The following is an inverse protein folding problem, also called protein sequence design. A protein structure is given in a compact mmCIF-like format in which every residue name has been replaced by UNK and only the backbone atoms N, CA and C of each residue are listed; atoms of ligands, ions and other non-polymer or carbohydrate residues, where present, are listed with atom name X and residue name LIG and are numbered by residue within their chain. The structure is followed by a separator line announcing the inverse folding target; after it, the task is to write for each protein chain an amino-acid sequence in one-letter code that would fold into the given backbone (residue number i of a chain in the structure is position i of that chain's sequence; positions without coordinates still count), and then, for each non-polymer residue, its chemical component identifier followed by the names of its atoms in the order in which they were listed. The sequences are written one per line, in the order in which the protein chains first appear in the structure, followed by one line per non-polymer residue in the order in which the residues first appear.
data_IF_020233987719
#
_entry.id   IF_020233987719
#
_cell.length_a   1.000
_cell.length_b   1.000
_cell.length_c   1.000
_cell.angle_alpha   90.00
_cell.angle_beta   90.00
_cell.angle_gamma   90.00
#
_symmetry.space_group_name_H-M   'P 1'
#
loop_
_entity.id
_entity.type
_entity.pdbx_description
1 polymer ?
#
# COMPACT_ATOMS: atom_id res chain seq x y z
N UNK A 1 -73.15 -97.94 -7.23
CA UNK A 1 -71.91 -97.24 -7.09
C UNK A 1 -71.29 -95.95 -8.09
N UNK A 2 -72.20 -94.71 -7.46
CA UNK A 2 -71.16 -93.38 -7.90
C UNK A 2 -70.01 -93.38 -6.78
N UNK A 3 -69.27 -93.02 -7.70
CA UNK A 3 -67.77 -92.92 -7.13
C UNK A 3 -68.01 -92.00 -6.08
N UNK A 4 -66.90 -92.07 -5.52
CA UNK A 4 -66.97 -91.79 -3.88
C UNK A 4 -65.71 -90.37 -4.28
N UNK A 5 -65.90 -89.86 -5.05
CA UNK A 5 -65.09 -88.22 -5.47
C UNK A 5 -65.83 -87.62 -5.71
N UNK A 6 -67.05 -87.63 -6.10
CA UNK A 6 -68.15 -86.89 -6.68
C UNK A 6 -68.56 -86.39 -5.47
N UNK A 7 -69.10 -86.75 -4.32
CA UNK A 7 -69.33 -86.56 -3.20
C UNK A 7 -68.65 -85.63 -2.60
N UNK A 8 -67.32 -85.50 -2.46
CA UNK A 8 -66.44 -84.65 -2.05
C UNK A 8 -66.06 -83.65 -2.60
N UNK A 9 -66.65 -83.30 -3.61
CA UNK A 9 -66.50 -81.70 -5.16
C UNK A 9 -67.76 -81.08 -4.42
N UNK A 10 -68.66 -81.72 -4.21
CA UNK A 10 -69.80 -80.46 -4.08
C UNK A 10 -69.91 -79.91 -2.91
N UNK A 11 -69.09 -80.01 -1.87
CA UNK A 11 -69.13 -78.90 -0.81
C UNK A 11 -68.39 -77.80 -1.33
N UNK A 12 -67.17 -78.24 -2.20
CA UNK A 12 -66.56 -77.09 -2.30
C UNK A 12 -66.88 -76.10 -3.40
N UNK A 13 -67.49 -76.83 -4.26
CA UNK A 13 -68.27 -76.09 -5.07
C UNK A 13 -69.24 -75.23 -5.06
N UNK A 14 -69.88 -75.32 -3.48
CA UNK A 14 -70.90 -74.61 -2.85
C UNK A 14 -70.20 -73.43 -2.13
N UNK A 15 -68.88 -73.08 -1.31
CA UNK A 15 -68.24 -72.23 -0.55
C UNK A 15 -67.49 -71.02 -1.89
N UNK A 16 -67.56 -71.23 -3.53
CA UNK A 16 -66.89 -70.79 -4.27
C UNK A 16 -67.97 -69.35 -4.91
N UNK A 17 -69.11 -69.70 -4.24
CA UNK A 17 -70.18 -69.21 -4.98
C UNK A 17 -70.73 -68.22 -3.60
N UNK A 18 -70.28 -68.28 -2.77
CA UNK A 18 -70.98 -67.16 -1.77
C UNK A 18 -71.07 -65.90 -1.95
N UNK A 19 -71.59 -65.45 -2.25
CA UNK A 19 -71.35 -64.05 -2.49
C UNK A 19 -70.61 -62.52 -1.86
N UNK A 20 -69.52 -62.47 -2.16
CA UNK A 20 -68.71 -61.71 -1.15
C UNK A 20 -69.49 -60.43 -1.49
N UNK A 21 -70.25 -59.82 -0.37
CA UNK A 21 -70.68 -58.69 -0.20
C UNK A 21 -70.00 -57.44 -0.15
N UNK A 22 -70.16 -56.43 -1.44
CA UNK A 22 -69.53 -55.47 -2.13
C UNK A 22 -70.06 -54.79 -0.95
N UNK A 23 -69.04 -54.28 -0.04
CA UNK A 23 -68.64 -53.16 0.84
C UNK A 23 -69.05 -51.75 0.78
N UNK A 24 -69.90 -50.52 1.47
CA UNK A 24 -70.16 -50.02 0.81
C UNK A 24 -68.65 -48.58 0.92
N UNK A 25 -68.07 -48.39 -0.82
CA UNK A 25 -66.93 -47.27 -0.56
C UNK A 25 -67.52 -45.90 0.18
N UNK A 26 -66.76 -45.10 1.20
CA UNK A 26 -67.03 -43.58 1.46
C UNK A 26 -65.57 -42.89 1.14
N UNK A 27 -66.29 -41.92 0.20
CA UNK A 27 -65.86 -40.74 -0.55
C UNK A 27 -65.90 -39.45 0.50
N UNK A 28 -64.75 -39.09 0.86
CA UNK A 28 -64.89 -37.75 1.50
C UNK A 28 -64.48 -36.47 0.47
N UNK A 29 -64.95 -35.31 0.58
CA UNK A 29 -65.09 -34.54 -0.20
C UNK A 29 -64.02 -33.53 0.40
N UNK A 30 -63.64 -32.37 -0.05
CA UNK A 30 -62.66 -31.30 0.48
C UNK A 30 -63.42 -30.10 0.67
N UNK A 31 -65.05 -29.84 -0.23
CA UNK A 31 -65.91 -28.81 0.74
C UNK A 31 -66.21 -29.13 1.85
N UNK A 32 -66.22 -30.32 2.17
CA UNK A 32 -67.42 -31.47 3.55
C UNK A 32 -68.24 -32.00 3.19
N UNK A 33 -68.27 -32.84 3.88
CA UNK A 33 -69.52 -34.67 3.14
C UNK A 33 -68.81 -35.50 3.12
N UNK A 34 -69.88 -36.47 3.01
CA UNK A 34 -69.31 -37.49 2.53
C UNK A 34 -70.27 -38.55 1.52
N UNK A 35 -69.76 -39.25 0.41
CA UNK A 35 -70.97 -39.77 -0.33
C UNK A 35 -70.19 -40.90 0.24
N UNK A 36 -71.03 -41.92 0.14
CA UNK A 36 -71.14 -43.58 0.13
C UNK A 36 -71.67 -44.06 -1.26
N UNK A 37 -71.41 -45.37 -1.45
CA UNK A 37 -71.17 -45.86 -2.47
C UNK A 37 -70.66 -46.74 -3.19
N UNK A 38 -70.77 -47.34 -3.82
CA UNK A 38 -70.10 -48.57 -4.47
C UNK A 38 -68.86 -47.45 -6.20
N UNK A 39 -67.81 -48.34 -6.05
CA UNK A 39 -67.03 -47.28 -7.24
C UNK A 39 -67.28 -48.65 -8.78
N UNK A 40 -67.85 -47.89 -10.17
CA UNK A 40 -67.80 -48.49 -10.76
C UNK A 40 -67.01 -48.33 -11.80
N UNK A 41 -66.34 -47.67 -12.20
CA UNK A 41 -65.45 -46.78 -12.76
C UNK A 41 -64.81 -45.57 -12.44
N UNK A 42 -63.48 -45.67 -12.30
CA UNK A 42 -62.04 -44.76 -12.34
C UNK A 42 -61.53 -44.31 -13.53
N UNK A 43 -61.36 -42.82 -13.51
CA UNK A 43 -60.75 -41.93 -14.95
C UNK A 43 -59.65 -41.42 -13.95
N UNK A 44 -58.76 -40.86 -14.76
CA UNK A 44 -57.74 -40.03 -14.61
C UNK A 44 -58.07 -38.71 -13.27
N UNK A 45 -59.06 -38.10 -13.88
CA UNK A 45 -59.49 -36.75 -13.28
C UNK A 45 -61.09 -37.11 -12.21
N UNK A 46 -61.52 -38.12 -12.69
CA UNK A 46 -63.02 -38.67 -11.84
C UNK A 46 -63.24 -39.74 -11.73
N UNK A 47 -64.34 -40.08 -10.24
CA UNK A 47 -64.75 -41.37 -10.01
C UNK A 47 -65.97 -40.58 -10.36
N UNK A 48 -66.36 -42.24 -10.93
CA UNK A 48 -68.00 -42.65 -10.79
C UNK A 48 -68.73 -43.91 -9.51
N UNK A 49 -69.13 -43.09 -9.01
CA UNK A 49 -69.85 -44.15 -7.49
C UNK A 49 -71.10 -44.29 -8.37
N UNK A 50 -72.22 -45.17 -7.71
CA UNK A 50 -73.32 -46.11 -7.06
C UNK A 50 -73.94 -45.33 -6.14
N UNK A 51 -74.45 -44.15 -6.21
CA UNK A 51 -75.20 -43.86 -4.60
C UNK A 51 -76.63 -44.60 -4.65
N UNK A 52 -77.22 -44.53 -3.35
CA UNK A 52 -78.64 -45.13 -3.21
C UNK A 52 -79.35 -43.83 -4.25
N UNK A 53 -79.13 -42.57 -4.83
CA UNK A 53 -79.88 -41.97 -5.41
C UNK A 53 -79.37 -41.80 -6.57
N UNK A 54 -78.57 -43.04 -7.12
CA UNK A 54 -78.34 -42.74 -8.50
C UNK A 54 -76.96 -43.18 -8.94
N UNK A 55 -76.53 -43.13 -10.06
CA UNK A 55 -74.72 -42.55 -10.23
C UNK A 55 -74.31 -40.96 -10.48
N UNK A 56 -73.55 -40.97 -9.42
CA UNK A 56 -73.06 -39.48 -8.99
C UNK A 56 -71.28 -39.91 -9.76
N UNK A 57 -71.17 -38.63 -10.26
CA UNK A 57 -69.94 -38.19 -11.00
C UNK A 57 -68.95 -37.63 -10.20
N UNK A 58 -67.63 -37.59 -9.51
CA UNK A 58 -66.82 -36.41 -8.43
C UNK A 58 -65.62 -36.21 -8.99
N UNK A 59 -64.99 -35.65 -9.07
CA UNK A 59 -63.71 -35.20 -9.74
C UNK A 59 -63.05 -35.11 -8.47
N UNK A 60 -61.56 -35.34 -8.92
CA UNK A 60 -60.59 -35.88 -7.95
C UNK A 60 -60.15 -35.23 -6.94
N UNK A 61 -59.74 -33.82 -7.82
CA UNK A 61 -59.61 -32.46 -7.49
C UNK A 61 -60.92 -32.22 -6.19
N UNK A 62 -61.53 -32.65 -5.91
CA UNK A 62 -63.37 -32.30 -5.03
C UNK A 62 -62.62 -33.48 -3.94
N UNK A 63 -61.63 -34.42 -4.23
CA UNK A 63 -61.67 -35.75 -3.08
C UNK A 63 -60.74 -34.82 -2.11
N UNK A 64 -61.15 -35.52 -0.99
CA UNK A 64 -59.96 -35.21 0.22
C UNK A 64 -59.43 -36.71 0.33
N UNK A 65 -59.76 -37.87 0.44
CA UNK A 65 -59.86 -38.81 0.65
C UNK A 65 -60.66 -40.23 0.35
N UNK A 66 -59.75 -41.12 -0.07
CA UNK A 66 -61.13 -42.65 -0.83
C UNK A 66 -61.26 -43.67 0.87
N UNK A 67 -62.04 -43.64 1.36
CA UNK A 67 -62.31 -45.07 2.84
C UNK A 67 -62.79 -46.10 2.33
N UNK A 68 -62.26 -47.09 2.51
CA UNK A 68 -62.83 -48.38 1.99
C UNK A 68 -63.63 -49.52 3.38
N UNK A 69 -64.02 -48.30 4.21
CA UNK A 69 -65.11 -48.32 5.48
C UNK A 69 -65.63 -47.63 5.71
N UNK A 70 -66.98 -47.48 6.34
CA UNK A 70 -67.99 -46.87 6.90
C UNK A 70 -67.36 -45.83 8.32
N UNK A 71 -67.16 -44.75 7.68
CA UNK A 71 -65.88 -43.92 8.94
C UNK A 71 -67.58 -43.15 9.72
N UNK A 72 -67.31 -43.12 11.20
CA UNK A 72 -68.58 -42.19 11.94
C UNK A 72 -67.98 -41.02 11.78
N UNK A 73 -68.47 -39.97 12.15
CA UNK A 73 -68.46 -38.42 12.22
C UNK A 73 -67.55 -37.95 13.13
N UNK A 74 -67.10 -38.85 14.09
CA UNK A 74 -65.78 -38.75 15.59
C UNK A 74 -64.43 -38.78 14.30
N UNK A 75 -64.48 -40.08 13.51
CA UNK A 75 -63.47 -40.44 13.06
C UNK A 75 -63.06 -39.76 11.63
N UNK A 76 -63.97 -38.82 10.87
CA UNK A 76 -63.93 -38.07 9.84
C UNK A 76 -62.94 -37.03 10.05
N UNK A 77 -63.50 -36.32 11.28
CA UNK A 77 -63.18 -34.86 11.79
C UNK A 77 -61.58 -34.86 12.23
N UNK A 78 -61.34 -36.25 12.94
CA UNK A 78 -59.67 -36.47 13.06
C UNK A 78 -59.17 -36.47 11.82
N UNK A 79 -59.51 -37.32 10.86
CA UNK A 79 -58.51 -37.39 9.61
C UNK A 79 -58.49 -35.82 8.73
N UNK A 80 -59.30 -35.37 9.05
CA UNK A 80 -59.50 -34.07 8.63
C UNK A 80 -58.43 -33.00 8.92
N UNK A 81 -58.82 -33.13 10.40
CA UNK A 81 -57.17 -32.07 11.12
C UNK A 81 -55.60 -32.72 10.86
N UNK A 82 -56.10 -33.69 10.93
CA UNK A 82 -54.21 -34.78 10.58
C UNK A 82 -53.92 -34.29 9.04
N UNK A 83 -54.88 -34.11 8.08
CA UNK A 83 -54.40 -33.74 6.88
C UNK A 83 -53.98 -32.42 6.33
N UNK A 84 -54.98 -31.81 6.89
CA UNK A 84 -54.68 -30.15 6.87
C UNK A 84 -53.78 -29.65 8.01
N UNK A 85 -53.32 -30.21 8.70
CA UNK A 85 -51.49 -29.71 9.56
C UNK A 85 -50.29 -30.43 9.12
N UNK A 86 -51.10 -31.90 8.37
CA UNK A 86 -49.62 -32.34 7.16
C UNK A 86 -49.43 -31.27 6.22
N UNK A 87 -50.33 -30.56 5.30
CA UNK A 87 -50.32 -29.97 4.27
C UNK A 87 -50.08 -28.26 4.35
N UNK A 88 -50.43 -27.99 6.25
CA UNK A 88 -49.71 -26.70 6.58
C UNK A 88 -48.39 -26.96 7.06
N UNK A 89 -47.64 -28.05 7.53
CA UNK A 89 -46.26 -28.28 7.52
C UNK A 89 -45.99 -28.46 6.43
N UNK A 90 -45.67 -28.71 5.33
CA UNK A 90 -45.04 -29.37 4.10
C UNK A 90 -45.33 -27.98 3.48
N UNK A 91 -46.44 -27.08 3.56
CA UNK A 91 -45.85 -25.66 3.19
C UNK A 91 -45.33 -24.56 3.78
N UNK A 92 -44.74 -25.10 5.24
CA UNK A 92 -44.17 -24.52 6.04
C UNK A 92 -42.72 -24.25 5.80
N UNK A 93 -42.29 -25.44 5.45
CA UNK A 93 -41.22 -26.33 5.36
C UNK A 93 -40.95 -26.14 4.11
N UNK A 94 -41.74 -25.87 2.99
CA UNK A 94 -41.54 -25.27 1.37
C UNK A 94 -40.99 -23.75 1.76
N UNK A 95 -41.31 -22.68 2.15
CA UNK A 95 -41.14 -21.41 2.82
C UNK A 95 -40.24 -21.73 3.48
N UNK A 96 -39.96 -22.12 4.39
CA UNK A 96 -38.36 -21.86 5.11
C UNK A 96 -37.51 -22.33 4.37
N UNK A 97 -37.61 -23.20 3.76
CA UNK A 97 -35.92 -23.63 2.74
C UNK A 97 -35.97 -22.61 1.18
N UNK A 98 -37.16 -22.13 0.78
CA UNK A 98 -37.07 -20.98 -0.41
C UNK A 98 -36.17 -19.51 0.70
N UNK A 99 -36.78 -19.43 1.98
CA UNK A 99 -36.36 -18.32 2.62
C UNK A 99 -34.75 -18.27 3.17
N UNK A 100 -34.54 -20.00 3.30
CA UNK A 100 -33.05 -20.42 3.39
C UNK A 100 -31.92 -19.92 2.36
N UNK A 101 -32.70 -20.35 1.23
CA UNK A 101 -31.54 -20.48 -0.12
C UNK A 101 -31.85 -18.82 -0.31
N UNK A 102 -32.79 -17.91 -0.36
CA UNK A 102 -32.32 -16.48 -0.36
C UNK A 102 -31.53 -15.98 0.29
N UNK A 103 -31.75 -16.57 1.51
CA UNK A 103 -30.71 -15.51 2.67
C UNK A 103 -29.02 -15.93 2.05
N UNK A 104 -29.10 -17.34 1.92
CA UNK A 104 -27.65 -17.24 1.23
C UNK A 104 -27.22 -16.91 0.22
N UNK A 105 -28.19 -16.94 -1.13
CA UNK A 105 -27.97 -15.98 -2.71
C UNK A 105 -27.43 -14.73 -2.03
N UNK A 106 -28.11 -14.14 -0.96
CA UNK A 106 -27.77 -12.28 -0.99
C UNK A 106 -26.32 -12.62 -0.07
N UNK A 107 -26.29 -13.57 1.21
CA UNK A 107 -25.10 -14.10 1.81
C UNK A 107 -23.83 -13.71 0.69
N UNK A 108 -24.28 -14.83 -0.51
CA UNK A 108 -23.17 -15.43 -1.34
C UNK A 108 -22.91 -13.71 -2.27
N UNK A 109 -23.80 -12.79 -2.48
CA UNK A 109 -23.98 -11.63 -3.24
C UNK A 109 -23.16 -10.44 -2.98
N UNK A 110 -23.28 -10.56 -1.93
CA UNK A 110 -22.74 -9.61 -0.74
C UNK A 110 -20.84 -10.02 -0.44
N UNK A 111 -20.90 -11.28 -0.64
CA UNK A 111 -19.29 -11.92 -0.36
C UNK A 111 -18.65 -11.52 -1.61
N UNK A 112 -19.06 -11.70 -2.75
CA UNK A 112 -18.67 -11.31 -3.96
C UNK A 112 -18.54 -9.73 -4.22
N UNK A 113 -19.66 -9.17 -4.18
CA UNK A 113 -19.44 -7.71 -3.77
C UNK A 113 -18.02 -7.04 -3.16
N UNK A 114 -17.54 -7.72 -1.89
CA UNK A 114 -17.07 -7.17 -1.04
C UNK A 114 -15.65 -7.91 -1.44
N UNK A 115 -15.55 -9.38 -2.12
CA UNK A 115 -14.49 -9.46 -2.84
C UNK A 115 -14.10 -8.59 -4.13
N UNK A 116 -14.92 -8.04 -4.81
CA UNK A 116 -14.79 -7.18 -6.04
C UNK A 116 -14.41 -5.88 -5.34
N UNK A 117 -14.87 -5.31 -4.22
CA UNK A 117 -14.39 -3.87 -4.29
C UNK A 117 -13.27 -4.24 -3.36
N UNK A 118 -12.57 -5.00 -2.66
CA UNK A 118 -11.47 -5.34 -2.19
C UNK A 118 -10.19 -5.60 -3.14
N UNK A 119 -10.90 -6.46 -4.05
CA UNK A 119 -10.08 -6.13 -5.19
C UNK A 119 -9.67 -4.81 -6.34
N UNK A 120 -10.98 -3.95 -6.57
CA UNK A 120 -10.66 -2.69 -6.89
C UNK A 120 -9.56 -1.70 -5.86
N UNK A 121 -9.72 -2.03 -4.38
CA UNK A 121 -9.03 -1.37 -3.83
C UNK A 121 -7.97 -1.66 -4.04
N UNK A 122 -7.31 -2.69 -3.81
CA UNK A 122 -6.22 -3.35 -4.37
C UNK A 122 -5.46 -2.99 -5.37
N UNK A 123 -6.24 -3.18 -6.60
CA UNK A 123 -5.79 -2.17 -7.91
C UNK A 123 -5.54 -1.02 -7.90
N UNK A 124 -6.64 -0.42 -7.07
CA UNK A 124 -6.17 0.96 -7.21
C UNK A 124 -4.96 1.48 -6.41
N UNK A 125 -4.23 0.79 -5.21
CA UNK A 125 -3.22 1.17 -4.21
C UNK A 125 -2.00 0.39 -4.99
N UNK A 126 -2.18 -0.46 -6.05
CA UNK A 126 -1.42 -1.01 -6.97
C UNK A 126 -0.49 -0.03 -7.74
N UNK A 127 -1.97 0.47 -8.69
CA UNK A 127 -1.52 1.70 -9.60
C UNK A 127 -1.32 2.83 -8.83
N UNK A 128 -1.71 3.63 -7.76
CA UNK A 128 -1.10 4.72 -6.99
C UNK A 128 0.31 4.05 -6.35
N UNK A 129 1.32 3.47 -5.92
CA UNK A 129 2.53 2.34 -5.83
C UNK A 129 2.80 2.98 -7.02
N UNK A 130 2.53 2.23 -8.44
CA UNK A 130 3.47 2.65 -9.23
C UNK A 130 3.49 3.68 -10.20
N UNK A 131 2.33 4.58 -10.14
CA UNK A 131 2.40 6.31 -10.05
C UNK A 131 3.43 7.07 -8.96
N UNK A 132 3.38 6.62 -8.14
CA UNK A 132 4.55 7.04 -7.07
C UNK A 132 5.78 6.61 -7.61
N UNK A 133 6.06 5.59 -7.80
CA UNK A 133 7.13 4.84 -8.81
C UNK A 133 7.66 5.51 -10.01
N UNK A 134 6.30 6.08 -11.19
CA UNK A 134 6.41 6.83 -12.41
C UNK A 134 7.03 8.48 -11.87
N UNK A 135 6.46 8.92 -10.79
CA UNK A 135 6.81 10.08 -10.38
C UNK A 135 8.37 10.28 -9.97
N UNK A 136 9.01 9.53 -9.37
CA UNK A 136 10.38 9.11 -8.87
C UNK A 136 11.35 8.47 -10.03
N UNK A 137 11.36 9.12 -11.03
CA UNK A 137 12.18 9.14 -12.08
C UNK A 137 13.40 9.43 -11.89
N UNK A 138 14.56 8.18 -12.34
CA UNK A 138 15.80 9.18 -12.46
C UNK A 138 16.15 10.28 -12.83
N UNK A 139 15.81 10.70 -14.06
CA UNK A 139 16.26 12.11 -14.93
C UNK A 139 15.73 13.06 -14.22
N UNK A 140 14.46 12.89 -13.43
CA UNK A 140 13.76 14.17 -12.16
C UNK A 140 15.05 14.30 -11.09
N UNK A 141 14.99 13.23 -10.52
CA UNK A 141 16.17 13.29 -9.59
C UNK A 141 17.31 13.61 -9.80
N UNK A 142 18.11 13.36 -10.96
CA UNK A 142 19.47 14.24 -11.38
C UNK A 142 19.09 15.58 -11.57
N UNK A 143 17.82 16.24 -12.52
CA UNK A 143 17.80 17.48 -12.60
C UNK A 143 17.79 18.28 -11.49
N UNK A 144 17.05 17.88 -10.38
CA UNK A 144 17.32 18.37 -9.17
C UNK A 144 18.23 18.43 -8.05
N UNK A 145 18.90 17.59 -8.63
CA UNK A 145 20.39 17.55 -7.32
C UNK A 145 21.91 18.25 -8.49
N UNK A 146 21.34 18.53 -9.25
CA UNK A 146 22.37 19.17 -10.56
C UNK A 146 21.90 20.97 -10.21
N UNK A 147 20.52 20.99 -9.74
CA UNK A 147 20.44 22.74 -9.75
C UNK A 147 21.09 22.80 -8.35
N UNK A 148 20.56 22.16 -7.22
CA UNK A 148 20.74 21.89 -6.16
C UNK A 148 21.35 20.39 -4.84
N UNK A 149 22.27 20.24 -4.80
CA UNK A 149 22.96 19.06 -3.82
C UNK A 149 22.07 18.31 -3.04
N UNK A 150 21.95 17.15 -3.12
CA UNK A 150 20.47 16.27 -2.02
C UNK A 150 19.59 16.94 -2.59
N UNK A 151 18.54 17.60 -3.55
CA UNK A 151 17.79 17.76 -3.60
C UNK A 151 16.48 16.53 -4.27
N UNK A 152 17.33 16.21 -5.51
CA UNK A 152 16.60 14.54 -5.89
C UNK A 152 17.05 13.35 -5.15
N UNK A 153 17.70 13.37 -3.88
CA UNK A 153 17.54 12.42 -2.98
C UNK A 153 16.81 12.84 -1.76
N UNK A 154 16.07 13.96 -1.59
CA UNK A 154 15.47 13.92 -1.02
C UNK A 154 13.89 13.76 -1.98
N UNK A 155 13.77 14.34 -3.26
CA UNK A 155 12.49 13.36 -3.87
C UNK A 155 12.24 12.33 -4.05
N UNK A 156 13.33 11.42 -3.92
CA UNK A 156 13.40 10.09 -3.54
C UNK A 156 13.02 9.36 -2.45
N UNK A 157 12.54 9.93 -1.59
CA UNK A 157 12.65 9.85 -0.01
C UNK A 157 13.86 9.44 0.39
N UNK A 158 14.88 9.97 -0.06
CA UNK A 158 16.61 8.93 0.55
C UNK A 158 17.18 10.13 1.65
N UNK A 159 16.03 10.77 2.78
CA UNK A 159 15.84 11.32 4.17
C UNK A 159 17.48 12.14 4.45
N UNK A 160 18.52 10.58 4.75
CA UNK A 160 19.85 11.11 4.86
C UNK A 160 20.90 11.52 4.15
N UNK A 161 20.55 10.91 2.43
CA UNK A 161 21.64 11.62 1.33
C UNK A 161 20.79 13.06 1.14
N UNK A 162 19.57 13.48 1.08
CA UNK A 162 19.24 14.55 1.14
C UNK A 162 20.20 15.68 2.28
N UNK A 163 20.48 15.08 3.50
CA UNK A 163 21.00 15.83 4.47
C UNK A 163 22.51 15.95 3.97
N UNK A 164 23.00 14.93 3.72
CA UNK A 164 24.68 14.51 3.94
C UNK A 164 25.06 15.24 2.24
N UNK A 165 24.67 14.96 1.51
CA UNK A 165 25.27 16.40 -0.03
C UNK A 165 25.08 17.49 0.27
N UNK A 166 23.96 18.02 0.75
CA UNK A 166 24.47 19.49 0.85
C UNK A 166 24.71 19.78 1.87
N UNK A 167 25.05 19.33 2.63
CA UNK A 167 25.86 19.56 4.26
C UNK A 167 27.31 19.54 3.73
N UNK A 168 27.94 18.35 3.12
CA UNK A 168 29.34 18.27 2.61
C UNK A 168 29.58 19.46 1.46
N UNK A 169 28.71 19.47 0.50
CA UNK A 169 28.76 20.51 -0.45
C UNK A 169 28.99 21.64 -0.01
N UNK A 170 28.14 22.53 1.37
CA UNK A 170 28.18 23.37 1.67
C UNK A 170 29.93 23.59 2.62
N UNK A 171 30.02 22.98 3.24
CA UNK A 171 31.17 22.41 3.88
C UNK A 171 32.64 22.39 2.99
N UNK A 172 32.40 21.81 1.93
CA UNK A 172 33.43 22.14 0.95
C UNK A 172 33.42 23.56 0.06
N UNK A 173 32.78 24.04 -0.41
CA UNK A 173 32.28 25.05 -0.45
C UNK A 173 32.49 27.03 0.15
N UNK A 174 31.84 26.43 1.79
CA UNK A 174 33.02 27.32 2.24
C UNK A 174 34.77 27.23 2.74
N UNK A 175 35.30 26.27 2.13
CA UNK A 175 36.01 25.74 2.22
C UNK A 175 37.34 26.68 1.03
N UNK A 176 36.26 26.31 -0.56
CA UNK A 176 36.78 26.69 -1.54
C UNK A 176 37.20 27.90 -1.37
N UNK A 177 35.67 28.80 -0.90
CA UNK A 177 35.46 30.57 -0.46
C UNK A 177 36.76 30.86 0.27
N UNK A 178 37.37 30.35 0.95
CA UNK A 178 38.39 30.90 2.04
C UNK A 178 40.03 30.54 1.46
N UNK A 179 39.97 29.41 0.66
CA UNK A 179 41.01 29.72 0.12
C UNK A 179 40.89 30.43 -1.19
N UNK A 180 39.98 30.45 -1.85
CA UNK A 180 39.38 31.56 -3.11
C UNK A 180 40.07 33.17 -2.56
N UNK A 181 39.66 33.45 -1.29
CA UNK A 181 40.08 35.13 -0.81
C UNK A 181 41.32 35.14 -0.34
N UNK A 182 42.00 33.86 0.42
CA UNK A 182 43.35 33.88 0.68
C UNK A 182 44.47 34.19 -1.01
N UNK A 183 44.01 32.93 -1.94
CA UNK A 183 44.52 33.15 -3.24
C UNK A 183 44.21 34.70 -3.70
N UNK A 184 43.32 35.26 -3.74
CA UNK A 184 43.07 36.87 -4.53
C UNK A 184 44.06 37.49 -3.32
N UNK A 185 44.46 37.53 -2.08
CA UNK A 185 44.72 38.38 -1.49
C UNK A 185 46.18 38.38 -2.06
N UNK A 186 46.78 37.29 -2.23
CA UNK A 186 48.39 36.83 -2.72
C UNK A 186 48.50 37.43 -3.96
N UNK A 187 47.63 37.37 -4.84
CA UNK A 187 47.54 38.13 -6.03
C UNK A 187 47.58 39.46 -6.14
N UNK A 188 46.75 40.01 -5.13
CA UNK A 188 46.94 41.62 -5.12
C UNK A 188 48.55 41.84 -4.06
N UNK A 189 49.11 41.11 -3.31
CA UNK A 189 50.02 41.78 -2.53
C UNK A 189 51.13 41.43 -3.41
N UNK A 190 51.43 40.38 -4.50
CA UNK A 190 51.98 40.17 -5.75
C UNK A 190 52.20 41.49 -6.89
N UNK A 191 50.93 41.84 -6.74
CA UNK A 191 50.71 43.29 -7.82
C UNK A 191 51.25 44.21 -7.10
N UNK A 192 50.81 44.65 -5.94
CA UNK A 192 51.62 45.89 -5.34
C UNK A 192 52.15 46.28 -4.90
N UNK A 193 53.51 44.97 -4.84
CA UNK A 193 55.24 45.26 -4.68
C UNK A 193 55.95 45.60 -5.90
N UNK A 194 55.04 46.29 -6.95
CA UNK A 194 55.46 47.12 -7.93
C UNK A 194 56.53 46.39 -8.95
N UNK A 195 55.78 45.13 -9.01
CA UNK A 195 56.40 43.86 -9.74
C UNK A 195 57.29 44.46 -11.19
N UNK A 196 58.32 44.44 -11.76
CA UNK A 196 58.28 44.96 -13.03
C UNK A 196 58.01 44.63 -13.90
N UNK A 197 57.69 42.83 -14.07
CA UNK A 197 57.28 42.47 -15.20
C UNK A 197 55.05 42.51 -15.18
N UNK A 198 54.93 43.11 -14.90
CA UNK A 198 53.72 43.71 -15.04
C UNK A 198 53.24 44.18 -15.87
N UNK A 199 52.40 44.60 -16.73
CA UNK A 199 51.77 45.25 -18.02
C UNK A 199 51.90 46.49 -18.04
N UNK A 200 51.44 47.21 -16.95
CA UNK A 200 51.40 48.47 -16.12
C UNK A 200 52.92 49.06 -16.14
N UNK A 201 53.81 48.25 -15.34
CA UNK A 201 55.25 48.75 -15.03
C UNK A 201 56.25 48.64 -16.58
N UNK A 202 56.13 47.70 -17.83
CA UNK A 202 56.02 47.44 -18.95
C UNK A 202 56.01 48.87 -19.67
N UNK A 203 54.89 48.63 -19.85
CA UNK A 203 54.03 50.07 -20.33
C UNK A 203 55.31 51.36 -19.83
N UNK A 204 55.28 51.46 -18.78
CA UNK A 204 55.64 52.79 -17.73
C UNK A 204 57.37 52.52 -18.36
N UNK A 205 58.08 51.58 -18.61
CA UNK A 205 59.18 51.05 -18.66
C UNK A 205 59.68 51.57 -20.42
N UNK A 206 58.66 51.50 -21.25
CA UNK A 206 58.36 51.81 -22.29
C UNK A 206 58.73 53.19 -23.06
N UNK A 207 58.04 54.00 -21.86
CA UNK A 207 57.70 55.28 -21.91
C UNK A 207 58.68 56.05 -21.18
N UNK A 208 59.79 55.03 -20.72
CA UNK A 208 61.11 56.10 -20.19
C UNK A 208 60.52 56.81 -18.94
N UNK A 209 59.06 55.94 -18.20
CA UNK A 209 58.98 56.28 -16.64
C UNK A 209 59.81 55.41 -15.78
N UNK A 210 60.51 55.60 -14.98
CA UNK A 210 60.96 54.89 -14.20
C UNK A 210 60.06 54.46 -12.70
N UNK A 211 60.08 53.24 -12.40
CA UNK A 211 59.09 53.38 -10.93
C UNK A 211 60.32 52.96 -10.33
N UNK A 212 59.46 53.33 -9.05
CA UNK A 212 60.69 53.09 -7.90
C UNK A 212 61.21 51.41 -7.22
N UNK A 213 59.86 50.84 -8.00
CA UNK A 213 60.33 49.46 -7.06
C UNK A 213 61.37 48.95 -8.66
N UNK A 214 62.68 48.82 -8.69
CA UNK A 214 63.58 48.56 -9.84
C UNK A 214 63.06 48.55 -11.90
N UNK A 215 63.57 48.74 -12.14
CA UNK A 215 63.57 48.72 -13.75
C UNK A 215 63.58 47.51 -14.60
N UNK A 216 62.28 47.35 -14.84
CA UNK A 216 62.75 45.72 -15.34
C UNK A 216 63.82 45.86 -16.53
N UNK A 217 65.07 45.22 -16.43
CA UNK A 217 66.22 44.75 -16.57
C UNK A 217 66.10 44.00 -18.49
N UNK A 218 66.23 44.40 -19.48
CA UNK A 218 66.37 44.13 -20.64
C UNK A 218 67.46 43.04 -20.90
N UNK A 219 68.43 42.94 -19.96
CA UNK A 219 69.39 41.73 -19.83
C UNK A 219 68.64 40.30 -19.61
N UNK A 220 68.90 39.33 -19.99
CA UNK A 220 67.84 38.03 -20.03
C UNK A 220 68.93 37.50 -18.78
N UNK A 221 70.02 37.85 -18.62
CA UNK A 221 71.09 37.27 -17.22
C UNK A 221 70.86 38.16 -15.67
N UNK A 222 70.61 39.04 -16.04
CA UNK A 222 70.55 40.24 -15.03
C UNK A 222 69.11 40.41 -14.38
N UNK A 223 67.96 39.85 -15.60
CA UNK A 223 66.34 39.72 -14.91
C UNK A 223 66.67 38.39 -14.29
N UNK A 224 67.30 37.27 -14.75
CA UNK A 224 67.14 36.03 -13.54
C UNK A 224 68.05 36.10 -12.62
N UNK A 225 69.38 37.30 -11.77
CA UNK A 225 69.91 37.13 -10.98
C UNK A 225 69.00 38.35 -10.22
N UNK A 226 68.44 39.00 -10.66
CA UNK A 226 67.65 40.03 -9.92
C UNK A 226 66.11 39.48 -9.51
N UNK A 227 65.77 38.59 -10.26
CA UNK A 227 64.48 37.65 -9.79
C UNK A 227 64.92 36.94 -8.63
N UNK A 228 66.33 36.01 -8.56
CA UNK A 228 66.15 34.90 -7.45
C UNK A 228 66.52 35.53 -6.29
N UNK A 229 66.74 36.98 -5.73
CA UNK A 229 66.97 37.57 -4.34
C UNK A 229 65.44 38.66 -4.02
N UNK A 230 64.96 38.61 -5.16
CA UNK A 230 63.91 39.89 -5.17
C UNK A 230 62.50 38.94 -4.13
N UNK A 231 61.78 39.80 -3.42
CA UNK A 231 60.48 39.62 -2.32
C UNK A 231 59.41 39.24 -3.96
N UNK A 232 59.94 39.90 -4.86
CA UNK A 232 58.97 39.26 -6.11
C UNK A 232 58.74 37.65 -6.44
N UNK A 233 59.79 37.22 -6.45
CA UNK A 233 59.86 35.57 -6.65
C UNK A 233 58.60 34.96 -5.16
N UNK A 234 59.50 35.51 -3.72
CA UNK A 234 58.79 35.09 -2.91
C UNK A 234 57.34 35.13 -2.96
N UNK A 235 56.40 35.86 -3.14
CA UNK A 235 54.93 36.30 -3.33
C UNK A 235 54.62 35.89 -4.53
N UNK A 236 55.58 35.77 -5.98
CA UNK A 236 54.47 35.07 -6.96
C UNK A 236 54.72 33.55 -6.09
N UNK A 237 55.52 32.89 -5.53
CA UNK A 237 55.45 31.35 -4.93
C UNK A 237 54.48 31.06 -3.97
N UNK A 238 54.38 31.93 -3.41
CA UNK A 238 52.95 32.47 -2.56
C UNK A 238 52.02 32.19 -3.06
N UNK A 239 51.39 33.24 -4.12
CA UNK A 239 50.06 33.08 -5.03
C UNK A 239 50.08 31.65 -5.81
N UNK A 240 51.43 31.32 -6.37
CA UNK A 240 51.25 29.74 -6.94
C UNK A 240 50.67 28.65 -5.86
N UNK A 241 51.44 28.81 -4.56
CA UNK A 241 50.57 27.68 -3.77
C UNK A 241 49.41 28.17 -3.07
N UNK A 242 49.04 29.30 -2.77
CA UNK A 242 47.73 29.73 -2.77
C UNK A 242 46.37 29.40 -3.86
N UNK A 243 47.01 29.64 -5.03
CA UNK A 243 46.16 29.00 -6.21
C UNK A 243 46.12 27.49 -6.72
N UNK A 244 47.36 26.79 -6.00
CA UNK A 244 46.97 25.20 -5.78
C UNK A 244 46.30 24.45 -5.00
N UNK A 245 46.31 25.43 -3.10
CA UNK A 245 45.49 25.22 -2.42
C UNK A 245 43.90 25.19 -2.85
N UNK A 246 43.86 26.35 -3.59
CA UNK A 246 42.98 26.87 -4.20
C UNK A 246 42.08 25.63 -5.13
N UNK A 247 43.27 25.32 -6.09
CA UNK A 247 42.27 24.25 -7.15
C UNK A 247 42.29 22.84 -6.32
N UNK A 248 43.07 22.42 -5.82
CA UNK A 248 42.20 21.33 -4.80
C UNK A 248 41.00 21.52 -4.08
N UNK A 249 41.15 22.84 -3.60
CA UNK A 249 39.59 22.77 -2.63
C UNK A 249 38.36 23.13 -3.78
N UNK A 250 38.61 23.63 -5.30
CA UNK A 250 37.51 23.26 -6.35
C UNK A 250 37.34 21.76 -6.84
N UNK A 251 38.44 21.07 -6.79
CA UNK A 251 38.26 19.46 -7.37
C UNK A 251 37.88 18.87 -5.80
N UNK A 252 37.97 18.91 -4.69
CA UNK A 252 36.68 18.49 -3.91
C UNK A 252 35.63 18.42 -3.94
N UNK A 253 35.09 19.97 -4.31
CA UNK A 253 34.10 20.44 -4.58
C UNK A 253 33.02 19.69 -5.66
N UNK A 254 33.60 19.81 -6.88
CA UNK A 254 33.12 19.09 -7.83
C UNK A 254 33.09 18.01 -7.63
N UNK A 255 34.48 16.98 -6.68
CA UNK A 255 34.49 15.58 -6.90
C UNK A 255 32.93 15.20 -5.86
N UNK A 256 32.47 16.32 -4.95
CA UNK A 256 31.60 16.19 -4.05
C UNK A 256 30.05 16.32 -4.99
N UNK A 257 30.44 17.22 -5.96
CA UNK A 257 29.01 17.71 -6.58
C UNK A 257 28.94 16.53 -7.92
N UNK A 258 29.71 15.74 -8.34
CA UNK A 258 29.95 14.64 -9.23
C UNK A 258 29.45 13.62 -8.65
N UNK A 259 29.52 13.14 -7.46
CA UNK A 259 29.34 12.12 -6.71
C UNK A 259 27.85 12.19 -6.34
N UNK A 260 27.10 13.40 -6.02
CA UNK A 260 25.91 13.41 -5.59
C UNK A 260 25.33 13.37 -7.06
N UNK A 261 25.50 13.67 -8.17
CA UNK A 261 24.60 13.44 -9.25
C UNK A 261 24.60 11.95 -9.68
N UNK A 262 26.35 11.20 -9.61
CA UNK A 262 25.76 9.76 -10.00
C UNK A 262 24.96 8.95 -8.94
N UNK A 263 25.17 9.78 -7.67
CA UNK A 263 24.21 8.87 -6.70
C UNK A 263 22.90 9.24 -6.86
N UNK A 264 22.43 10.32 -6.72
CA UNK A 264 21.60 10.80 -7.58
C UNK A 264 20.50 9.69 -8.55
N UNK A 265 21.18 9.70 -9.21
CA UNK A 265 20.91 8.92 -10.78
C UNK A 265 20.45 7.34 -10.53
N UNK A 266 21.62 6.69 -10.26
CA UNK A 266 21.99 5.05 -9.70
C UNK A 266 21.00 5.08 -8.99
N UNK A 267 20.95 5.85 -7.64
CA UNK A 267 20.00 4.96 -6.37
C UNK A 267 18.94 5.90 -6.87
N UNK A 268 18.05 6.43 -7.42
CA UNK A 268 16.83 7.14 -7.78
C UNK A 268 15.62 5.93 -7.14
N UNK A 269 16.05 4.18 -7.80
CA UNK A 269 14.83 4.13 -7.70
C UNK A 269 15.78 2.83 -6.29
N UNK A 270 16.71 3.60 -5.67
CA UNK A 270 16.89 1.76 -4.60
C UNK A 270 16.13 2.57 -3.20
N UNK A 271 16.19 1.53 -2.30
CA UNK A 271 15.36 0.90 -1.25
C UNK A 271 15.28 2.28 -0.44
N UNK A 272 15.08 2.67 0.59
CA UNK A 272 14.57 3.57 1.28
C UNK A 272 15.97 3.52 2.14
N UNK A 273 16.22 5.24 2.84
CA UNK A 273 17.42 4.75 3.61
C UNK A 273 17.57 3.99 4.83
N UNK A 274 18.36 3.32 5.10
CA UNK A 274 17.79 2.38 6.37
C UNK A 274 18.38 2.72 7.65
N UNK A 275 19.28 4.58 7.59
CA UNK A 275 19.13 5.15 8.41
C UNK A 275 18.10 5.84 8.28
N UNK A 276 17.06 6.22 9.54
CA UNK A 276 16.09 7.49 9.48
C UNK A 276 16.49 7.90 10.28
N UNK A 277 16.12 9.40 10.39
CA UNK A 277 15.67 10.48 11.24
C UNK A 277 14.65 10.07 12.39
N UNK A 278 15.21 9.77 13.48
CA UNK A 278 13.88 9.68 14.23
C UNK A 278 12.72 10.88 14.26
N UNK A 279 11.78 10.12 14.04
CA UNK A 279 10.02 11.23 14.18
C UNK A 279 10.22 11.63 15.54
N UNK A 280 10.74 11.14 16.47
CA UNK A 280 10.76 11.42 17.89
C UNK A 280 9.37 10.23 18.50
N UNK A 281 8.88 9.54 17.74
CA UNK A 281 7.83 8.45 17.90
C UNK A 281 8.44 7.08 17.40
N UNK A 282 9.26 6.93 17.13
CA UNK A 282 9.54 5.71 16.74
C UNK A 282 10.63 5.09 17.75
N UNK A 283 10.43 3.72 17.84
CA UNK A 283 11.37 2.65 19.06
C UNK A 283 12.28 2.68 18.29
N UNK A 284 13.70 2.64 18.98
CA UNK A 284 14.80 2.81 18.58
C UNK A 284 15.80 3.25 18.98
N UNK A 285 17.04 3.34 18.52
CA UNK A 285 18.26 3.99 18.89
C UNK A 285 18.35 5.60 18.04
N UNK A 286 18.20 6.49 19.45
CA UNK A 286 18.08 8.04 18.72
C UNK A 286 19.24 8.35 19.46
N UNK A 287 20.25 8.91 18.59
CA UNK A 287 21.70 9.99 18.79
C UNK A 287 21.45 11.30 18.94
N UNK A 288 21.21 11.61 19.96
CA UNK A 288 20.99 12.84 20.57
C UNK A 288 22.00 14.25 20.82
N UNK A 289 22.18 15.05 20.37
CA UNK A 289 22.95 16.36 20.65
C UNK A 289 22.29 17.10 21.50
N UNK A 290 22.32 17.20 22.95
CA UNK A 290 21.68 18.13 23.80
C UNK A 290 22.96 19.32 24.38
N UNK A 291 22.05 20.49 24.01
CA UNK A 291 22.93 21.94 24.06
C UNK A 291 23.41 21.74 25.85
N UNK A 292 24.50 21.20 26.48
CA UNK A 292 24.07 21.84 28.30
C UNK A 292 24.45 23.09 28.38
N UNK A 293 23.38 23.12 29.35
CA UNK A 293 22.77 24.60 29.39
C UNK A 293 24.49 25.44 29.62
N UNK A 294 24.08 26.54 29.04
CA UNK A 294 25.41 27.69 28.99
C UNK A 294 25.46 27.86 30.28
N UNK A 295 26.67 27.92 30.95
CA UNK A 295 27.29 28.47 32.38
C UNK A 295 27.71 29.59 31.64
N UNK A 296 27.40 30.96 32.22
CA UNK A 296 27.83 31.96 31.84
C UNK A 296 29.12 32.35 33.09
N UNK A 297 30.57 31.46 32.80
CA UNK A 297 31.62 31.50 33.47
C UNK A 297 32.29 32.52 33.90
N UNK A 298 32.41 33.38 34.91
CA UNK A 298 33.34 35.06 34.68
C UNK A 298 34.30 34.37 35.87
N UNK A 299 35.25 34.33 34.66
CA UNK A 299 36.80 33.82 35.39
C UNK A 299 37.41 35.35 35.82
N UNK A 300 37.96 35.52 36.94
CA UNK A 300 38.81 36.15 37.57
C UNK A 300 40.50 35.50 37.06
N UNK A 301 41.44 35.74 35.80
CA UNK A 301 42.55 35.49 36.02
C UNK A 301 43.44 37.13 36.02
N UNK A 302 44.67 37.18 36.33
CA UNK A 302 45.02 38.27 36.81
C UNK A 302 45.90 39.32 35.97
N UNK A 303 45.50 39.09 34.23
CA UNK A 303 45.81 39.81 33.40
C UNK A 303 44.51 40.38 32.37
N UNK A 304 43.29 39.53 32.77
CA UNK A 304 42.43 40.27 31.86
C UNK A 304 40.96 39.54 32.01
N UNK A 305 40.00 40.26 32.05
CA UNK A 305 38.03 39.63 31.76
C UNK A 305 37.96 39.41 30.14
N UNK A 306 38.05 38.05 30.26
CA UNK A 306 37.80 37.26 29.18
C UNK A 306 36.03 37.00 29.47
N UNK A 307 35.03 37.17 28.46
CA UNK A 307 33.73 36.69 28.31
C UNK A 307 33.78 36.00 27.45
N UNK A 308 33.40 34.69 27.35
CA UNK A 308 33.23 33.62 26.73
C UNK A 308 31.90 32.74 26.42
N UNK A 309 31.05 32.67 25.57
CA UNK A 309 29.74 31.76 25.78
C UNK A 309 30.81 30.51 25.22
N UNK A 310 30.93 29.75 26.17
CA UNK A 310 31.09 28.30 26.39
C UNK A 310 30.07 27.21 25.92
N UNK A 311 29.91 27.04 24.53
CA UNK A 311 28.66 25.69 24.39
C UNK A 311 29.35 24.43 24.48
N UNK A 312 28.59 23.84 25.66
CA UNK A 312 29.10 22.24 25.57
C UNK A 312 27.61 21.49 24.74
N UNK A 313 27.91 20.73 23.85
CA UNK A 313 27.34 19.29 23.27
C UNK A 313 27.38 18.56 24.16
N UNK A 314 26.40 17.67 24.85
CA UNK A 314 26.76 16.08 24.70
C UNK A 314 26.38 15.76 23.87
N UNK A 315 27.29 14.69 23.64
CA UNK A 315 26.50 13.24 22.30
C UNK A 315 26.13 12.61 23.14
N UNK A 316 24.54 11.85 23.20
CA UNK A 316 24.43 10.68 23.70
C UNK A 316 23.76 9.80 23.23
N UNK A 317 24.17 8.72 23.30
CA UNK A 317 22.79 7.56 22.82
C UNK A 317 21.72 6.96 23.57
N UNK A 318 20.47 6.91 23.14
CA UNK A 318 19.44 6.34 23.90
C UNK A 318 18.66 5.27 23.23
N UNK A 319 18.11 4.28 23.63
CA UNK A 319 17.20 3.30 23.35
C UNK A 319 15.71 3.41 23.54
N UNK A 320 14.87 3.46 22.76
CA UNK A 320 13.67 4.03 23.10
C UNK A 320 12.93 2.76 23.13
N UNK A 321 12.16 2.28 23.78
CA UNK A 321 11.27 0.46 23.23
C UNK A 321 9.81 0.65 23.44
#
# INVERSE_FOLDING_TARGET
MLSLHLKKIIPILLIVFAPIGIFPVTVLLREGGKVNGEIITQNQHSVLLQTESGKRKIDKDLILKILFQEVNDDEEEKIRKEEEDKLAAEKKEEEDKEAAQRKLEEEKLKEEDLKKQAAAEEEARRQEELRKQEAKRPLNALMRSAVVPGWGQYYTDRKFQSLLYPTLFAAAAFVAYDKFRVYRTSVKEYGDLGNPYTKESLTLAALGQAQAAATPSLSPIDAYLANQSSQVQLKREEADKNFREYQGALYVLGGIYLINLIDSYVFANSIKSVVQFSDGQSKGMVISAIPAGVGAGSGFSSNGTYSGMETKYTMGYRFEF
#
